data_IF_830398125628
#
_entry.id   IF_830398125628
#
_cell.length_a   1.000
_cell.length_b   1.000
_cell.length_c   1.000
_cell.angle_alpha   90.00
_cell.angle_beta   90.00
_cell.angle_gamma   90.00
#
_symmetry.space_group_name_H-M   'P 1'
#
loop_
_entity.id
_entity.type
_entity.pdbx_description
1 polymer ?
#
# COMPACT_ATOMS: atom_id res chain seq x y z
N UNK A 1 4.79 20.54 -0.18
CA UNK A 1 3.68 19.76 0.42
C UNK A 1 3.71 19.24 0.66
N UNK A 2 3.29 18.30 1.99
CA UNK A 2 3.61 16.57 1.96
C UNK A 2 2.38 16.34 0.89
N UNK A 3 3.06 14.78 1.20
CA UNK A 3 1.84 13.70 0.62
C UNK A 3 0.92 13.28 1.38
N UNK A 4 -0.39 12.67 0.67
CA UNK A 4 -1.37 12.12 1.65
C UNK A 4 -0.93 10.82 2.05
N UNK A 5 -1.56 10.65 2.85
CA UNK A 5 -1.25 8.85 3.23
C UNK A 5 -1.70 8.23 2.20
N UNK A 6 -2.39 8.49 0.98
CA UNK A 6 -2.98 7.45 -0.12
C UNK A 6 -1.84 7.74 -1.09
N UNK A 7 -1.34 8.48 -1.05
CA UNK A 7 -0.37 9.13 -1.79
C UNK A 7 1.00 8.08 -1.85
N UNK A 8 1.07 8.44 -0.24
CA UNK A 8 2.42 7.32 0.31
C UNK A 8 2.38 5.93 0.04
N UNK A 9 1.36 5.38 0.32
CA UNK A 9 0.84 4.15 -0.14
C UNK A 9 1.15 3.43 -1.45
N UNK A 10 0.23 4.46 -2.42
CA UNK A 10 0.78 4.59 -3.82
C UNK A 10 2.09 3.82 -4.46
N UNK A 11 2.56 5.22 -3.94
CA UNK A 11 4.36 5.79 -4.52
C UNK A 11 4.82 4.18 -3.89
N UNK A 12 4.96 4.11 -2.60
CA UNK A 12 5.09 2.79 -2.37
C UNK A 12 4.95 1.73 -3.10
N UNK A 13 3.50 1.24 -3.40
CA UNK A 13 3.68 -0.11 -4.07
C UNK A 13 4.19 -0.21 -5.51
N UNK A 14 4.39 0.94 -6.37
CA UNK A 14 4.62 1.33 -7.25
C UNK A 14 6.33 1.26 -7.51
N UNK A 15 7.03 1.84 -6.69
CA UNK A 15 8.38 2.12 -6.64
C UNK A 15 9.14 0.68 -5.79
N UNK A 16 8.46 0.65 -4.72
CA UNK A 16 9.45 -0.68 -3.82
C UNK A 16 9.12 -1.94 -4.24
N UNK A 17 7.56 -2.16 -4.62
CA UNK A 17 6.89 -3.48 -5.13
C UNK A 17 6.92 -3.89 -6.91
N UNK A 18 6.48 -2.39 -7.21
CA UNK A 18 6.80 -2.73 -9.15
C UNK A 18 4.84 -3.33 -8.94
N UNK A 19 4.50 -2.81 -8.30
CA UNK A 19 2.71 -3.82 -8.51
C UNK A 19 2.11 -2.64 -9.55
N UNK A 20 1.04 -3.83 -10.40
CA UNK A 20 0.49 -2.90 -11.76
C UNK A 20 -0.71 -2.51 -11.21
N UNK A 21 -1.52 -1.91 -11.93
CA UNK A 21 -3.41 -0.80 -11.17
C UNK A 21 -4.18 -1.97 -10.48
N UNK A 22 -4.03 -3.15 -10.71
CA UNK A 22 -5.12 -3.75 -10.29
C UNK A 22 -4.04 -4.26 -8.62
N UNK A 23 -3.07 -4.93 -8.89
CA UNK A 23 -2.59 -5.18 -8.06
C UNK A 23 -2.45 -4.07 -6.80
N UNK A 24 -2.23 -2.48 -7.03
CA UNK A 24 -2.81 -1.40 -5.77
C UNK A 24 -4.03 -1.53 -5.43
N UNK A 25 -4.97 -1.77 -6.26
CA UNK A 25 -6.15 -1.40 -5.85
C UNK A 25 -6.92 -2.96 -4.98
N UNK A 26 -6.16 -3.73 -5.34
CA UNK A 26 -6.15 -4.78 -4.14
C UNK A 26 -5.48 -4.64 -3.08
N UNK A 27 -4.59 -4.42 -2.63
CA UNK A 27 -4.21 -3.65 -1.19
C UNK A 27 -4.36 -2.79 -0.92
N UNK A 28 -4.79 -2.04 -1.65
CA UNK A 28 -5.50 -0.43 -1.06
C UNK A 28 -6.72 -0.71 -0.64
N UNK A 29 -7.47 -2.08 -1.14
CA UNK A 29 -8.59 -2.67 -0.54
C UNK A 29 -8.49 -2.94 0.88
N UNK A 30 -7.32 -4.04 0.87
CA UNK A 30 -7.00 -4.09 1.89
C UNK A 30 -6.50 -3.90 2.97
N UNK A 31 -6.21 -2.52 2.82
CA UNK A 31 -5.41 -1.68 4.02
C UNK A 31 -6.98 -1.10 4.44
N UNK A 32 -7.77 -0.64 3.37
CA UNK A 32 -8.96 -0.27 4.07
C UNK A 32 -10.26 -1.27 5.01
N UNK A 33 -10.26 -2.51 4.48
CA UNK A 33 -10.83 -3.83 5.64
C UNK A 33 -10.03 -3.60 6.81
N UNK A 34 -8.32 -4.13 6.39
CA UNK A 34 -8.10 -4.78 7.85
C UNK A 34 -7.35 -2.66 8.81
N UNK A 35 -8.28 -1.80 8.43
CA UNK A 35 -8.02 -1.06 9.44
C UNK A 35 -6.48 -0.51 9.15
N UNK A 36 -5.97 -0.26 8.10
CA UNK A 36 -4.51 -0.06 8.52
C UNK A 36 -4.48 0.98 7.37
N UNK A 37 -3.29 2.13 7.95
CA UNK A 37 -3.42 3.28 7.03
C UNK A 37 -1.93 3.46 6.32
N UNK A 38 -1.28 2.36 6.91
CA UNK A 38 0.20 2.45 5.56
C UNK A 38 0.13 1.23 5.06
N UNK A 39 0.30 0.85 3.43
CA UNK A 39 1.04 0.17 2.98
C UNK A 39 2.68 -0.73 3.08
N UNK A 40 3.18 -0.09 3.62
CA UNK A 40 4.35 -0.27 4.04
C UNK A 40 4.16 -1.20 5.27
N UNK A 41 3.63 -0.62 6.12
CA UNK A 41 3.41 -1.91 7.18
C UNK A 41 2.83 -2.47 7.07
N UNK A 42 1.49 -2.65 5.94
CA UNK A 42 1.00 -3.87 5.70
C UNK A 42 1.72 -4.84 5.61
N UNK A 43 2.62 -4.59 4.27
CA UNK A 43 3.42 -5.50 3.43
C UNK A 43 3.95 -5.94 4.08
N UNK A 44 4.74 -5.01 4.95
CA UNK A 44 5.71 -5.70 5.60
C UNK A 44 5.52 -6.97 6.77
N UNK A 45 4.11 -6.80 7.36
CA UNK A 45 3.93 -7.52 8.87
C UNK A 45 3.06 -8.53 7.72
N UNK A 46 2.27 -8.38 6.85
CA UNK A 46 1.17 -8.95 6.72
C UNK A 46 2.10 -9.98 5.12
N UNK A 47 2.64 -9.57 4.13
CA UNK A 47 2.76 -10.35 2.74
C UNK A 47 4.42 -10.73 2.96
N UNK A 48 5.14 -9.75 3.18
CA UNK A 48 6.37 -10.70 3.61
C UNK A 48 6.96 -11.34 4.77
N UNK A 49 7.43 -12.25 4.45
CA UNK A 49 7.91 -13.46 4.92
C UNK A 49 9.05 -13.59 6.40
#
# INVERSE_FOLDING_TARGET
MSKTQLEKNIAYLIDELDYNDTQIGLILRALEEANCPSAEYFVNEFLVD
#
